data_IF_509502622511
#
_entry.id   IF_509502622511
#
_cell.length_a   1.000
_cell.length_b   1.000
_cell.length_c   1.000
_cell.angle_alpha   90.00
_cell.angle_beta   90.00
_cell.angle_gamma   90.00
#
_symmetry.space_group_name_H-M   'P 1'
#
loop_
_entity.id
_entity.type
_entity.pdbx_description
1 polymer ?
#
# COMPACT_ATOMS: atom_id res chain seq x y z
N UNK A 1 49.94 3.10 -58.98
CA UNK A 1 48.23 3.91 -58.60
C UNK A 1 47.99 3.88 -57.16
N UNK A 2 48.21 5.06 -56.19
CA UNK A 2 48.26 5.41 -54.90
C UNK A 2 47.04 6.44 -55.50
N UNK A 3 45.58 6.28 -54.64
CA UNK A 3 44.72 6.63 -55.35
C UNK A 3 44.24 7.84 -53.72
N UNK A 4 44.65 9.29 -54.53
CA UNK A 4 43.95 10.17 -53.71
C UNK A 4 42.67 10.20 -53.17
N UNK A 5 42.20 10.26 -51.91
CA UNK A 5 40.97 10.50 -51.24
C UNK A 5 40.63 12.25 -50.85
N UNK A 6 39.33 11.85 -51.58
CA UNK A 6 38.57 13.14 -51.89
C UNK A 6 38.08 13.65 -50.32
N UNK A 7 38.36 15.01 -50.34
CA UNK A 7 38.01 15.43 -49.28
C UNK A 7 36.47 15.24 -48.50
N UNK A 8 36.58 15.14 -47.29
CA UNK A 8 35.37 14.48 -46.79
C UNK A 8 34.33 16.03 -46.31
N UNK A 9 32.80 15.91 -46.75
CA UNK A 9 31.99 17.04 -46.86
C UNK A 9 31.89 17.61 -45.17
N UNK A 10 32.21 18.80 -44.53
CA UNK A 10 32.04 19.37 -43.53
C UNK A 10 30.73 18.86 -42.22
N UNK A 11 30.80 18.60 -41.34
CA UNK A 11 29.79 18.36 -40.22
C UNK A 11 28.16 18.79 -40.60
N UNK A 12 27.07 18.60 -40.36
CA UNK A 12 25.81 19.20 -40.90
C UNK A 12 25.90 20.25 -39.97
N UNK A 13 26.00 20.41 -38.95
CA UNK A 13 25.73 22.04 -38.31
C UNK A 13 26.70 22.92 -38.93
N UNK A 14 27.77 22.56 -39.61
CA UNK A 14 28.41 23.74 -40.37
C UNK A 14 27.41 24.33 -41.51
N UNK A 15 27.15 23.30 -42.01
CA UNK A 15 26.17 23.49 -43.55
C UNK A 15 25.31 24.68 -42.90
N UNK A 16 24.77 24.49 -41.45
CA UNK A 16 23.23 25.25 -41.07
C UNK A 16 23.55 26.61 -40.81
N UNK A 17 24.83 26.66 -39.67
CA UNK A 17 25.70 28.45 -40.15
C UNK A 17 26.17 28.79 -41.12
N UNK A 18 26.45 28.23 -42.19
CA UNK A 18 26.77 28.80 -43.74
C UNK A 18 25.44 29.30 -44.04
N UNK A 19 24.24 28.62 -43.41
CA UNK A 19 22.70 29.27 -44.32
C UNK A 19 22.05 30.70 -43.48
N UNK A 20 22.89 30.84 -42.58
CA UNK A 20 22.28 32.24 -41.92
C UNK A 20 22.94 33.13 -41.61
N UNK A 21 24.20 33.78 -42.37
CA UNK A 21 24.78 34.66 -42.62
C UNK A 21 25.64 35.42 -41.61
N UNK A 22 25.43 34.49 -40.58
CA UNK A 22 26.27 35.37 -38.85
C UNK A 22 27.14 34.81 -38.76
N UNK A 23 28.28 35.43 -39.27
CA UNK A 23 29.46 36.14 -40.12
C UNK A 23 30.21 36.67 -39.03
N UNK A 24 30.13 37.37 -38.43
CA UNK A 24 30.42 39.03 -38.00
C UNK A 24 30.39 38.89 -36.05
N UNK A 25 31.46 37.70 -35.67
CA UNK A 25 32.39 37.54 -34.54
C UNK A 25 31.48 37.62 -33.11
N UNK A 26 32.19 36.46 -32.12
CA UNK A 26 31.66 36.58 -30.49
C UNK A 26 33.20 36.41 -29.99
N UNK A 27 33.59 37.41 -29.81
CA UNK A 27 35.04 37.97 -28.78
C UNK A 27 35.53 38.83 -29.10
N UNK A 28 35.52 39.49 -30.41
CA UNK A 28 36.37 40.22 -30.85
C UNK A 28 37.66 40.19 -31.84
N UNK A 29 37.67 38.67 -32.21
CA UNK A 29 38.21 38.07 -33.21
C UNK A 29 38.09 37.26 -33.84
N UNK A 30 38.03 37.73 -36.08
CA UNK A 30 37.02 37.26 -36.38
C UNK A 30 37.42 35.86 -36.86
N UNK A 31 36.56 34.62 -37.41
CA UNK A 31 36.93 33.75 -37.44
C UNK A 31 37.94 33.15 -38.52
N UNK A 32 38.02 33.94 -39.23
CA UNK A 32 39.06 34.14 -40.09
C UNK A 32 40.54 33.43 -39.54
N UNK A 33 40.55 33.48 -38.40
CA UNK A 33 42.14 33.68 -37.71
C UNK A 33 41.91 32.38 -36.46
N UNK A 34 41.38 31.67 -36.64
CA UNK A 34 40.79 30.62 -35.73
C UNK A 34 41.41 29.37 -36.59
N UNK A 35 42.21 28.73 -35.86
CA UNK A 35 42.58 27.53 -36.33
C UNK A 35 41.25 26.72 -36.77
N UNK A 36 41.28 25.59 -37.29
CA UNK A 36 39.97 24.65 -37.33
C UNK A 36 39.92 23.49 -35.71
N UNK A 37 40.84 23.60 -35.27
CA UNK A 37 40.31 22.83 -34.05
C UNK A 37 40.17 23.90 -32.69
N UNK A 38 40.27 24.92 -32.46
CA UNK A 38 39.93 25.87 -31.86
C UNK A 38 38.44 26.62 -32.37
N UNK A 39 37.66 26.65 -33.37
CA UNK A 39 36.74 26.46 -33.73
C UNK A 39 35.64 25.00 -33.49
N UNK A 40 36.29 23.97 -33.57
CA UNK A 40 35.26 22.70 -32.87
C UNK A 40 35.69 23.25 -31.34
N UNK A 41 36.57 23.09 -30.75
CA UNK A 41 36.18 23.21 -29.58
C UNK A 41 35.74 24.74 -28.82
N UNK A 42 35.55 25.68 -29.31
CA UNK A 42 34.46 27.15 -29.42
C UNK A 42 33.01 26.21 -29.62
N UNK A 43 32.71 25.84 -30.62
CA UNK A 43 31.16 24.65 -30.61
C UNK A 43 31.17 23.63 -29.55
N UNK A 44 31.67 23.19 -29.46
CA UNK A 44 31.50 21.97 -28.53
C UNK A 44 31.64 22.57 -27.30
N UNK A 45 32.08 23.59 -26.92
CA UNK A 45 31.89 24.57 -25.07
C UNK A 45 30.72 25.32 -25.39
N UNK A 46 29.95 25.97 -26.35
CA UNK A 46 29.10 26.42 -26.54
C UNK A 46 28.25 25.63 -26.41
N UNK A 47 27.86 24.25 -26.98
CA UNK A 47 26.78 23.53 -26.93
C UNK A 47 27.21 22.94 -25.63
N UNK A 48 27.78 22.54 -24.98
CA UNK A 48 28.10 22.13 -23.62
C UNK A 48 27.58 23.12 -22.08
N UNK A 49 27.78 24.25 -23.05
CA UNK A 49 27.08 25.06 -21.61
C UNK A 49 25.68 25.75 -22.15
N UNK A 50 25.54 25.33 -23.22
CA UNK A 50 23.67 25.43 -23.68
C UNK A 50 22.79 24.18 -22.88
N UNK A 51 23.79 22.93 -23.16
CA UNK A 51 22.93 21.82 -22.44
C UNK A 51 22.99 21.97 -21.17
N UNK A 52 24.25 22.37 -20.06
CA UNK A 52 24.63 22.55 -18.57
C UNK A 52 23.35 23.90 -18.45
N UNK A 53 23.12 24.65 -19.35
CA UNK A 53 21.88 25.81 -18.71
C UNK A 53 19.78 25.23 -18.74
N UNK A 54 20.07 24.11 -20.03
CA UNK A 54 18.70 22.89 -19.96
C UNK A 54 18.59 22.21 -18.64
N UNK A 55 19.77 21.86 -18.76
CA UNK A 55 19.41 20.80 -17.24
C UNK A 55 19.46 21.45 -15.75
N UNK A 56 20.34 23.17 -16.21
CA UNK A 56 19.67 23.97 -14.68
C UNK A 56 18.37 24.90 -14.41
N UNK A 57 17.97 24.42 -15.66
CA UNK A 57 16.12 25.04 -15.71
C UNK A 57 15.41 24.03 -15.44
N UNK A 58 15.48 22.46 -16.21
CA UNK A 58 15.05 21.45 -16.13
C UNK A 58 15.32 21.19 -14.01
N UNK A 59 16.37 21.37 -13.80
CA UNK A 59 16.59 20.88 -12.41
C UNK A 59 16.28 22.07 -11.46
N UNK A 60 15.72 23.60 -12.06
CA UNK A 60 14.78 24.40 -10.60
C UNK A 60 13.50 24.16 -11.20
N UNK A 61 12.77 23.63 -12.53
CA UNK A 61 11.21 23.39 -13.03
C UNK A 61 11.10 22.07 -11.79
N UNK A 62 12.23 21.27 -11.54
CA UNK A 62 11.46 19.99 -11.05
C UNK A 62 11.38 20.01 -9.56
N UNK A 63 12.69 20.94 -8.66
CA UNK A 63 12.56 21.79 -7.69
C UNK A 63 11.38 22.26 -7.31
N UNK A 64 10.92 23.37 -8.35
CA UNK A 64 9.48 24.11 -8.07
C UNK A 64 8.10 22.98 -7.96
N UNK A 65 8.40 22.28 -9.40
CA UNK A 65 7.01 21.41 -8.72
C UNK A 65 7.20 20.23 -7.77
N UNK A 66 8.44 19.98 -6.87
CA UNK A 66 8.34 19.15 -5.72
C UNK A 66 7.98 19.95 -4.90
N UNK A 67 8.30 21.46 -4.23
CA UNK A 67 7.84 21.99 -3.07
C UNK A 67 6.32 22.30 -3.39
N UNK A 68 5.64 22.77 -4.66
CA UNK A 68 4.32 22.77 -4.61
C UNK A 68 3.49 21.67 -4.53
N UNK A 69 4.13 20.49 -5.17
CA UNK A 69 3.29 19.12 -4.77
C UNK A 69 3.54 18.63 -3.33
N UNK A 70 4.98 18.83 -2.30
CA UNK A 70 4.74 18.56 -1.07
C UNK A 70 3.80 19.81 -0.56
N UNK A 71 3.56 21.10 -0.37
CA UNK A 71 2.10 21.68 0.04
C UNK A 71 1.39 21.02 -0.60
N UNK A 72 0.87 20.78 -1.91
CA UNK A 72 -0.23 20.08 -1.94
C UNK A 72 -0.82 18.97 -1.69
N UNK A 73 0.12 18.30 -1.13
CA UNK A 73 0.09 16.73 -0.46
C UNK A 73 -0.58 16.47 0.29
N UNK A 74 -1.85 15.81 0.89
CA UNK A 74 -1.91 15.80 2.18
C UNK A 74 -1.14 15.38 3.64
N UNK A 75 -1.31 15.85 4.55
CA UNK A 75 -0.43 14.63 5.30
C UNK A 75 -1.10 13.88 6.12
N UNK A 76 -0.94 12.95 5.55
CA UNK A 76 -2.01 11.61 5.86
C UNK A 76 -1.19 10.53 4.98
N UNK A 77 -1.50 8.91 6.12
CA UNK A 77 -0.96 7.97 5.06
C UNK A 77 -1.41 7.86 3.72
N UNK A 78 -1.11 7.79 2.57
CA UNK A 78 -1.22 7.68 1.21
C UNK A 78 -1.51 9.26 0.57
N UNK A 79 -1.03 10.08 1.38
CA UNK A 79 -1.47 11.33 0.69
C UNK A 79 -0.84 11.45 -0.62
N UNK A 80 0.21 10.96 -1.57
CA UNK A 80 0.59 11.34 -2.93
C UNK A 80 -0.42 10.73 -3.74
N UNK A 81 -1.62 9.86 -3.48
CA UNK A 81 -2.46 9.13 -3.94
C UNK A 81 -4.13 9.59 -3.44
N UNK A 82 -4.53 10.86 -2.12
CA UNK A 82 -5.56 11.22 -2.37
C UNK A 82 -5.86 12.51 -3.15
N UNK A 83 -6.85 12.12 -3.75
CA UNK A 83 -7.36 13.24 -4.46
C UNK A 83 -7.71 14.46 -3.59
N UNK A 84 -7.04 16.02 -4.34
CA UNK A 84 -7.66 17.02 -3.80
C UNK A 84 -9.40 17.37 -3.65
N UNK A 85 -9.85 17.02 -4.54
CA UNK A 85 -11.13 17.25 -5.16
C UNK A 85 -12.47 15.82 -4.65
N UNK A 86 -11.61 15.00 -3.55
CA UNK A 86 -12.33 13.71 -3.43
C UNK A 86 -13.94 13.92 -2.60
N UNK A 87 -13.74 14.77 -1.88
CA UNK A 87 -15.16 15.38 -1.32
C UNK A 87 -16.12 15.87 -1.99
N UNK A 88 -15.70 16.51 -3.33
CA UNK A 88 -16.33 17.76 -3.88
C UNK A 88 -17.24 16.56 -4.98
N UNK A 89 -16.23 15.83 -5.70
CA UNK A 89 -16.83 14.69 -6.30
C UNK A 89 -17.66 13.82 -5.69
N UNK A 90 -17.27 13.16 -4.58
CA UNK A 90 -18.12 12.89 -3.81
C UNK A 90 -19.56 12.98 -3.68
N UNK A 91 -19.59 14.51 -2.94
CA UNK A 91 -21.00 15.05 -3.06
C UNK A 91 -22.02 15.43 -4.21
N UNK A 92 -21.15 15.45 -5.19
CA UNK A 92 -21.80 15.69 -6.56
C UNK A 92 -22.13 14.22 -7.28
N UNK A 93 -21.79 13.32 -7.05
CA UNK A 93 -22.04 11.77 -7.47
C UNK A 93 -23.19 11.63 -6.88
N UNK A 94 -23.39 11.66 -5.29
CA UNK A 94 -24.43 11.32 -4.33
C UNK A 94 -25.47 11.54 -5.41
N UNK A 95 -25.36 12.96 -5.35
CA UNK A 95 -26.58 13.60 -5.59
C UNK A 95 -26.87 13.01 -6.75
N UNK A 96 -25.85 13.07 -7.54
CA UNK A 96 -26.96 12.62 -9.11
C UNK A 96 -27.47 10.87 -9.06
N UNK A 97 -26.32 10.30 -8.48
CA UNK A 97 -27.28 8.98 -7.99
C UNK A 97 -28.61 8.78 -7.34
N UNK A 98 -28.62 9.87 -6.50
CA UNK A 98 -30.38 9.84 -5.92
C UNK A 98 -31.05 10.15 -7.29
N UNK A 99 -30.76 11.31 -7.72
CA UNK A 99 -31.62 11.88 -8.73
C UNK A 99 -32.09 10.36 -9.54
N UNK A 100 -30.88 9.72 -10.25
CA UNK A 100 -30.65 8.36 -11.21
C UNK A 100 -31.78 7.39 -10.35
N UNK A 101 -31.50 7.28 -9.10
CA UNK A 101 -32.52 6.20 -8.07
C UNK A 101 -34.10 7.02 -8.72
N UNK A 102 -34.27 7.57 -8.16
CA UNK A 102 -35.76 8.76 -7.91
C UNK A 102 -36.35 8.25 -9.84
N UNK A 103 -35.16 8.11 -10.59
CA UNK A 103 -35.84 8.18 -12.25
C UNK A 103 -35.57 9.53 -12.60
N UNK A 104 -35.12 10.89 -11.94
CA UNK A 104 -35.37 12.07 -12.65
C UNK A 104 -33.86 12.32 -13.84
N UNK A 105 -33.44 11.32 -13.78
CA UNK A 105 -32.30 10.82 -14.84
C UNK A 105 -32.25 9.58 -15.36
N UNK A 106 -32.56 9.76 -17.04
CA UNK A 106 -32.40 8.04 -17.34
C UNK A 106 -30.59 7.24 -17.51
N UNK A 107 -29.71 8.08 -16.82
CA UNK A 107 -28.41 7.71 -17.55
C UNK A 107 -27.94 7.30 -16.07
N UNK A 108 -26.53 6.30 -15.45
CA UNK A 108 -25.56 6.57 -14.86
C UNK A 108 -24.91 7.81 -14.57
N UNK A 109 -24.38 8.12 -13.42
CA UNK A 109 -23.62 9.16 -13.13
C UNK A 109 -22.65 9.49 -13.63
N UNK A 110 -22.16 10.45 -14.16
CA UNK A 110 -20.75 10.52 -14.76
C UNK A 110 -19.60 9.80 -14.02
N UNK A 111 -19.03 9.26 -14.29
CA UNK A 111 -17.91 9.20 -13.76
C UNK A 111 -16.53 10.15 -12.98
N UNK A 112 -16.56 9.86 -11.49
CA UNK A 112 -15.86 11.01 -10.91
C UNK A 112 -14.19 11.22 -12.04
N UNK A 113 -14.18 12.46 -11.72
CA UNK A 113 -12.58 13.01 -12.19
C UNK A 113 -11.74 13.57 -11.08
N UNK A 114 -10.98 12.47 -10.54
CA UNK A 114 -10.05 12.89 -9.82
C UNK A 114 -8.60 13.77 -9.93
N UNK A 115 -8.35 15.18 -9.38
CA UNK A 115 -7.57 16.03 -9.04
C UNK A 115 -6.49 15.53 -8.10
N UNK A 116 -5.13 15.39 -8.05
CA UNK A 116 -4.03 15.23 -7.57
C UNK A 116 -2.92 16.24 -7.26
N UNK A 117 -2.21 16.24 -6.64
CA UNK A 117 -1.06 17.18 -6.37
C UNK A 117 0.14 16.95 -7.49
N UNK A 118 0.00 15.35 -7.16
CA UNK A 118 0.98 14.96 -8.45
C UNK A 118 0.27 13.65 -9.05
N UNK A 119 -0.35 14.10 -10.64
CA UNK A 119 -1.12 12.84 -11.14
C UNK A 119 0.20 11.56 -11.73
N UNK A 120 1.10 12.12 -12.27
CA UNK A 120 2.00 11.24 -12.45
C UNK A 120 2.33 9.91 -11.68
N UNK A 121 3.00 10.56 -10.45
CA UNK A 121 2.90 9.74 -8.96
C UNK A 121 2.10 9.24 -8.46
N UNK A 122 0.61 9.93 -8.53
CA UNK A 122 -0.15 8.85 -8.18
C UNK A 122 -0.93 7.84 -9.43
N UNK A 123 -0.43 7.79 -10.33
CA UNK A 123 -0.77 6.71 -11.29
C UNK A 123 0.30 5.87 -11.53
N UNK A 124 1.79 6.24 -11.45
CA UNK A 124 2.98 5.13 -10.82
C UNK A 124 2.46 4.34 -9.76
N UNK A 125 2.53 5.13 -8.44
CA UNK A 125 1.94 4.34 -6.97
C UNK A 125 1.18 2.96 -7.47
N UNK A 126 -0.13 3.84 -7.98
CA UNK A 126 -1.32 2.79 -8.75
C UNK A 126 -0.81 1.28 -9.18
N UNK A 127 0.20 1.68 -10.07
CA UNK A 127 1.27 0.25 -11.10
C UNK A 127 2.19 -0.22 -10.02
N UNK A 128 2.75 0.46 -9.13
CA UNK A 128 3.16 -0.53 -8.03
C UNK A 128 3.03 -1.84 -7.93
N UNK A 129 1.38 -1.82 -7.76
CA UNK A 129 0.78 -2.85 -6.81
C UNK A 129 0.26 -4.11 -7.70
N UNK A 130 0.91 -3.94 -9.32
CA UNK A 130 0.24 -4.84 -10.44
C UNK A 130 -1.47 -5.30 -10.67
N UNK A 131 -1.53 -5.81 -11.41
CA UNK A 131 -2.48 -5.90 -12.35
C UNK A 131 -3.25 -6.75 -10.74
N UNK A 132 -4.57 -5.99 -11.20
CA UNK A 132 -5.87 -6.92 -10.02
C UNK A 132 -5.62 -8.45 -10.46
N UNK A 133 -5.62 -9.65 -9.82
CA UNK A 133 -5.54 -10.89 -9.86
C UNK A 133 -7.19 -11.59 -10.04
N UNK A 134 -7.33 -12.83 -10.47
CA UNK A 134 -8.78 -13.40 -10.71
C UNK A 134 -8.96 -14.67 -9.49
N UNK A 135 -7.82 -15.01 -9.86
CA UNK A 135 -7.36 -16.46 -8.83
C UNK A 135 -8.36 -16.91 -7.91
N UNK A 136 -8.68 -15.96 -6.97
CA UNK A 136 -9.45 -16.53 -5.67
C UNK A 136 -11.31 -15.56 -6.01
N UNK A 137 -11.66 -15.22 -6.81
CA UNK A 137 -12.64 -14.26 -7.78
C UNK A 137 -13.94 -14.91 -7.17
N UNK A 138 -14.03 -16.69 -7.61
CA UNK A 138 -15.12 -17.26 -7.32
C UNK A 138 -15.44 -17.85 -5.95
N UNK A 139 -14.56 -17.63 -5.01
CA UNK A 139 -13.88 -17.99 -3.76
C UNK A 139 -14.68 -17.11 -3.14
N UNK A 140 -14.23 -15.54 -3.60
CA UNK A 140 -14.78 -14.17 -3.07
C UNK A 140 -16.22 -14.17 -3.33
N UNK A 141 -16.93 -14.46 -4.32
CA UNK A 141 -18.02 -14.22 -4.90
C UNK A 141 -19.13 -15.32 -3.82
N UNK A 142 -18.72 -16.07 -3.31
CA UNK A 142 -18.92 -17.29 -2.60
C UNK A 142 -18.94 -17.04 -1.66
N UNK A 143 -18.33 -16.55 -0.93
CA UNK A 143 -18.16 -15.34 0.77
C UNK A 143 -18.95 -14.26 1.01
N UNK A 144 -18.91 -13.36 -0.49
CA UNK A 144 -19.80 -12.35 -0.64
C UNK A 144 -21.59 -12.98 -0.25
N UNK A 145 -21.61 -13.60 -1.64
CA UNK A 145 -23.29 -14.33 -0.89
C UNK A 145 -23.20 -15.16 0.20
N UNK A 146 -22.57 -15.97 0.57
CA UNK A 146 -22.79 -16.20 1.88
C UNK A 146 -23.23 -15.23 3.02
N UNK A 147 -22.26 -13.90 3.35
CA UNK A 147 -22.49 -13.00 3.77
C UNK A 147 -24.20 -12.53 3.62
N UNK A 148 -24.54 -12.51 2.54
CA UNK A 148 -25.54 -12.12 1.73
C UNK A 148 -26.71 -12.81 2.57
N UNK A 149 -26.57 -14.10 1.91
CA UNK A 149 -27.92 -15.06 2.50
C UNK A 149 -28.00 -14.97 4.24
N UNK A 150 -26.77 -15.48 4.92
CA UNK A 150 -26.64 -15.46 5.97
C UNK A 150 -26.96 -14.10 7.65
N UNK A 151 -26.46 -13.11 6.85
CA UNK A 151 -26.68 -11.57 7.63
C UNK A 151 -27.64 -10.86 7.24
N UNK A 152 -27.88 -10.72 5.36
CA UNK A 152 -28.48 -9.66 5.02
C UNK A 152 -27.73 -8.44 4.49
N UNK A 153 -27.87 -7.35 5.15
CA UNK A 153 -26.81 -6.20 5.41
C UNK A 153 -25.91 -6.11 6.42
N UNK A 154 -24.75 -5.12 6.05
CA UNK A 154 -23.39 -4.78 6.67
C UNK A 154 -23.88 -4.54 8.56
N UNK A 155 -24.65 -3.88 8.87
CA UNK A 155 -25.03 -3.28 9.87
C UNK A 155 -25.68 -5.08 10.76
N UNK A 156 -26.32 -5.84 10.42
CA UNK A 156 -26.82 -7.44 10.86
C UNK A 156 -24.96 -8.08 10.62
N UNK A 157 -24.34 -8.25 9.55
CA UNK A 157 -23.35 -8.46 9.88
C UNK A 157 -22.32 -7.69 10.78
N UNK A 158 -22.05 -6.77 10.97
CA UNK A 158 -21.15 -6.31 12.16
C UNK A 158 -21.79 -6.10 13.36
N UNK A 159 -23.28 -6.30 13.31
CA UNK A 159 -23.81 -6.35 14.92
C UNK A 159 -22.81 -8.23 15.73
N UNK A 160 -23.51 -9.17 14.25
CA UNK A 160 -23.41 -10.60 15.04
C UNK A 160 -21.52 -11.04 15.06
N UNK A 161 -20.99 -10.32 14.21
CA UNK A 161 -19.12 -10.31 13.92
C UNK A 161 -18.86 -10.08 15.04
N UNK A 162 -19.03 -8.19 15.88
CA UNK A 162 -18.12 -7.76 16.83
C UNK A 162 -19.08 -7.50 18.12
N UNK A 163 -20.68 -8.01 18.20
CA UNK A 163 -21.37 -8.41 19.73
C UNK A 163 -22.03 -6.72 19.80
N UNK A 164 -22.59 -6.66 20.63
CA UNK A 164 -23.57 -5.06 21.35
C UNK A 164 -22.50 -4.73 22.20
N UNK A 165 -21.71 -4.78 22.88
CA UNK A 165 -20.70 -4.19 24.27
C UNK A 165 -20.22 -3.19 23.44
N UNK A 166 -20.42 -2.20 24.64
CA UNK A 166 -19.62 -0.86 23.58
C UNK A 166 -18.59 -0.41 24.92
N UNK A 167 -17.59 0.07 24.10
CA UNK A 167 -16.91 0.87 25.19
C UNK A 167 -16.66 2.75 24.56
N UNK A 168 -16.74 3.50 26.08
CA UNK A 168 -16.42 4.64 25.46
C UNK A 168 -15.13 5.20 25.56
N UNK A 169 -14.64 6.43 25.23
CA UNK A 169 -13.13 6.90 24.43
C UNK A 169 -12.18 7.00 26.08
N UNK A 170 -12.85 6.98 26.92
CA UNK A 170 -11.86 7.33 28.38
C UNK A 170 -11.25 5.56 28.35
N UNK A 171 -12.50 4.98 28.37
CA UNK A 171 -12.18 3.25 28.87
C UNK A 171 -11.13 2.15 27.88
N UNK A 172 -10.94 3.57 26.37
CA UNK A 172 -10.57 2.88 25.27
C UNK A 172 -9.70 3.25 25.59
N UNK A 173 -8.83 3.94 25.83
CA UNK A 173 -7.38 4.47 26.01
C UNK A 173 -6.70 3.65 27.35
N UNK A 174 -7.06 3.49 28.40
CA UNK A 174 -6.98 2.54 29.54
C UNK A 174 -7.05 1.31 28.73
N UNK A 175 -7.82 0.48 27.98
CA UNK A 175 -7.82 -0.78 27.12
C UNK A 175 -6.66 -0.91 26.81
N UNK A 176 -6.23 0.48 25.53
CA UNK A 176 -4.63 0.43 24.71
C UNK A 176 -3.74 0.22 25.53
N UNK A 177 -3.66 0.71 26.63
CA UNK A 177 -2.41 0.96 27.30
C UNK A 177 -2.26 -0.60 28.02
N UNK A 178 -3.22 -0.81 28.80
CA UNK A 178 -3.37 -2.46 29.26
C UNK A 178 -2.77 -3.18 27.80
N UNK A 179 -3.53 -3.44 26.64
CA UNK A 179 -2.70 -4.23 25.60
C UNK A 179 -1.05 -3.74 25.61
N UNK A 180 -0.68 -2.76 25.74
CA UNK A 180 0.44 -2.28 24.95
C UNK A 180 1.71 -2.90 26.28
N UNK A 181 1.02 -2.74 27.63
CA UNK A 181 1.47 -3.32 28.84
C UNK A 181 1.53 -4.41 28.88
N UNK A 182 0.63 -5.19 29.10
CA UNK A 182 0.81 -6.63 28.32
C UNK A 182 1.85 -7.71 27.54
N UNK A 183 1.88 -6.52 26.66
CA UNK A 183 3.24 -6.99 25.50
C UNK A 183 4.34 -6.26 25.27
N UNK A 184 4.66 -5.62 26.11
CA UNK A 184 5.81 -4.78 27.31
C UNK A 184 6.63 -3.98 26.30
N UNK A 185 5.48 -3.16 25.57
CA UNK A 185 5.75 -2.16 24.09
C UNK A 185 5.48 -0.84 24.60
N UNK A 186 4.62 -0.21 25.50
CA UNK A 186 4.19 0.85 26.23
C UNK A 186 5.09 1.97 26.12
N UNK A 187 6.56 2.16 26.07
CA UNK A 187 7.12 3.15 25.28
C UNK A 187 7.53 3.07 24.29
N UNK A 188 7.34 1.85 23.35
CA UNK A 188 7.22 1.84 21.80
C UNK A 188 6.59 2.81 21.08
N UNK A 189 5.03 2.83 21.77
CA UNK A 189 4.43 3.41 20.53
C UNK A 189 3.22 4.54 21.46
N UNK A 190 3.14 5.22 20.60
CA UNK A 190 2.37 6.73 21.20
C UNK A 190 0.96 6.58 20.72
N UNK A 191 -0.20 7.02 21.71
CA UNK A 191 -1.65 7.20 21.08
C UNK A 191 -1.92 8.56 20.51
N UNK A 192 -2.62 8.89 19.02
CA UNK A 192 -2.81 9.84 18.63
C UNK A 192 -4.09 9.93 18.23
N UNK A 193 -5.10 11.43 18.64
CA UNK A 193 -6.68 11.05 18.56
C UNK A 193 -6.62 12.30 17.65
N UNK A 194 -7.88 11.50 16.70
CA UNK A 194 -8.07 12.63 15.55
C UNK A 194 -9.79 12.99 15.46
N UNK A 195 -10.10 14.18 14.89
CA UNK A 195 -11.43 14.47 14.70
C UNK A 195 -12.07 14.03 13.90
N UNK A 196 -10.91 13.90 12.36
CA UNK A 196 -11.80 13.48 11.35
C UNK A 196 -11.45 12.59 10.29
N UNK A 197 -10.84 11.47 11.72
CA UNK A 197 -10.11 10.16 11.05
C UNK A 197 -11.19 9.01 11.06
N UNK A 198 -11.64 8.50 9.38
CA UNK A 198 -12.44 7.68 9.45
C UNK A 198 -12.23 6.01 9.57
N UNK A 199 -10.78 6.06 9.38
CA UNK A 199 -10.14 4.64 10.06
C UNK A 199 -9.07 4.54 11.00
N UNK A 200 -9.17 4.11 12.08
CA UNK A 200 -7.75 3.75 12.63
C UNK A 200 -6.81 3.31 11.88
N UNK A 201 -5.57 3.92 12.24
CA UNK A 201 -4.42 3.28 11.54
C UNK A 201 -2.95 3.28 12.36
N UNK A 202 -1.74 2.35 11.98
CA UNK A 202 -0.58 3.15 12.69
C UNK A 202 0.45 3.66 11.24
N UNK A 203 1.35 4.36 12.09
CA UNK A 203 2.51 4.59 11.75
C UNK A 203 3.77 4.67 12.21
N UNK A 204 5.06 3.80 11.51
CA UNK A 204 6.18 3.18 12.50
C UNK A 204 7.61 4.25 11.88
N UNK A 205 8.13 4.58 12.61
CA UNK A 205 9.29 4.82 12.22
C UNK A 205 10.45 3.42 12.85
N UNK A 206 11.53 3.23 12.00
CA UNK A 206 12.19 2.12 12.17
C UNK A 206 13.57 2.71 12.47
N UNK A 207 14.26 1.88 12.96
CA UNK A 207 16.14 2.38 13.23
C UNK A 207 16.70 1.43 13.78
N UNK A 208 18.13 1.25 13.70
CA UNK A 208 18.41 0.02 14.54
C UNK A 208 18.54 -0.50 15.50
N UNK A 209 17.53 -1.90 15.58
CA UNK A 209 17.09 -2.21 17.24
C UNK A 209 15.97 -1.35 17.96
N UNK A 210 15.70 -0.65 17.29
CA UNK A 210 14.26 0.19 17.65
C UNK A 210 13.39 0.64 17.27
N UNK A 211 12.03 0.28 17.41
CA UNK A 211 10.75 0.58 16.50
C UNK A 211 9.80 1.71 17.14
N UNK A 212 9.64 2.71 16.34
CA UNK A 212 8.56 3.53 17.29
C UNK A 212 6.79 3.08 16.40
N UNK A 213 6.23 3.16 17.31
CA UNK A 213 4.40 3.18 16.67
C UNK A 213 3.84 4.52 17.15
N UNK A 214 3.44 5.22 15.96
CA UNK A 214 1.91 5.99 16.31
C UNK A 214 0.46 5.56 15.72
N UNK A 215 0.06 5.11 16.58
CA UNK A 215 -1.50 4.43 16.54
C UNK A 215 -2.70 5.75 16.51
N UNK A 216 -2.73 6.12 15.25
CA UNK A 216 -4.20 6.91 14.89
C UNK A 216 -5.56 6.49 15.31
N UNK A 217 -6.28 7.25 15.97
CA UNK A 217 -7.43 6.71 16.68
C UNK A 217 -8.32 7.80 16.49
N UNK A 218 -9.71 7.50 16.14
CA UNK A 218 -10.53 8.41 16.03
C UNK A 218 -10.90 8.86 17.03
N UNK A 219 -10.94 10.35 17.43
CA UNK A 219 -11.48 11.22 18.45
C UNK A 219 -12.98 11.08 19.12
N UNK A 220 -13.66 10.97 18.02
CA UNK A 220 -14.97 10.31 18.16
C UNK A 220 -16.10 8.76 17.60
N UNK A 221 -16.52 8.12 18.18
CA UNK A 221 -17.06 7.32 17.66
C UNK A 221 -17.87 7.69 16.16
N UNK A 222 -17.86 6.68 14.98
CA UNK A 222 -18.77 6.94 13.66
C UNK A 222 -20.11 7.09 14.07
N UNK A 223 -20.91 6.28 14.77
CA UNK A 223 -22.24 6.12 15.68
C UNK A 223 -22.01 6.03 17.06
N UNK A 224 -22.68 7.17 17.59
CA UNK A 224 -23.34 7.34 19.23
C UNK A 224 -22.28 7.47 20.20
N UNK A 225 -21.43 8.13 19.91
CA UNK A 225 -20.17 8.06 20.95
C UNK A 225 -19.01 6.69 21.44
N UNK A 226 -19.38 5.68 21.09
CA UNK A 226 -18.99 4.85 21.58
C UNK A 226 -18.29 3.37 20.44
N UNK A 227 -17.26 2.51 21.23
CA UNK A 227 -16.81 1.84 19.78
C UNK A 227 -17.56 0.28 20.56
N UNK A 228 -17.44 -0.87 19.62
CA UNK A 228 -17.78 -1.91 19.95
C UNK A 228 -16.28 -2.44 20.72
N UNK A 229 -16.04 -3.01 21.72
CA UNK A 229 -15.32 -3.86 22.02
C UNK A 229 -14.39 -4.96 21.58
N UNK A 230 -15.12 -5.76 20.93
CA UNK A 230 -14.16 -6.96 20.11
C UNK A 230 -14.05 -5.72 18.72
N UNK A 231 -14.31 -4.92 18.37
CA UNK A 231 -13.94 -4.33 17.12
C UNK A 231 -12.58 -3.59 17.37
N UNK A 232 -12.60 -2.98 18.62
CA UNK A 232 -11.31 -2.61 19.36
C UNK A 232 -9.47 -3.63 19.79
N UNK A 233 -10.76 -4.79 20.18
CA UNK A 233 -9.59 -5.91 20.25
C UNK A 233 -9.04 -6.25 19.10
N UNK A 234 -10.02 -6.37 18.04
CA UNK A 234 -9.48 -6.93 16.54
C UNK A 234 -8.76 -5.75 15.78
N UNK A 235 -8.94 -4.72 16.06
CA UNK A 235 -8.10 -3.53 15.95
C UNK A 235 -6.72 -3.65 16.08
N UNK A 236 -6.30 -3.50 17.68
CA UNK A 236 -4.94 -3.87 18.37
C UNK A 236 -4.61 -5.34 17.85
N UNK A 237 -5.39 -6.31 17.72
CA UNK A 237 -4.40 -7.34 16.88
C UNK A 237 -3.87 -6.93 15.45
N UNK A 238 -4.39 -6.23 14.29
CA UNK A 238 -4.25 -6.31 13.33
C UNK A 238 -3.04 -5.16 13.68
N UNK A 239 -3.38 -3.87 14.12
CA UNK A 239 -2.32 -2.71 14.41
C UNK A 239 -1.29 -3.16 14.96
N UNK A 240 -1.20 -3.80 16.29
CA UNK A 240 0.11 -3.55 17.18
C UNK A 240 0.36 -4.91 17.13
N UNK A 241 -0.88 -6.17 17.32
CA UNK A 241 -0.50 -7.50 17.36
C UNK A 241 0.66 -8.04 16.19
N UNK A 242 0.12 -7.32 14.87
CA UNK A 242 0.63 -7.76 13.54
C UNK A 242 1.67 -6.40 12.99
N UNK A 243 1.28 -5.93 12.51
CA UNK A 243 2.34 -4.64 11.67
C UNK A 243 3.13 -4.26 12.47
N UNK A 244 2.89 -3.92 13.90
CA UNK A 244 4.32 -3.16 14.91
C UNK A 244 4.77 -4.51 15.49
N UNK A 245 4.48 -5.57 15.56
CA UNK A 245 4.56 -6.53 16.33
C UNK A 245 6.14 -7.45 14.99
N UNK A 246 5.61 -7.50 14.00
CA UNK A 246 6.45 -7.98 12.74
C UNK A 246 7.64 -6.85 12.69
N UNK A 247 7.35 -5.67 12.70
CA UNK A 247 8.26 -4.38 12.71
C UNK A 247 9.32 -4.45 13.88
N UNK A 248 8.49 -4.25 15.05
CA UNK A 248 9.45 -4.28 16.23
C UNK A 248 10.93 -5.42 16.24
N UNK A 249 9.96 -7.05 16.09
CA UNK A 249 10.80 -8.16 16.16
C UNK A 249 11.65 -8.32 14.84
N UNK A 250 11.55 -7.47 13.47
CA UNK A 250 12.49 -7.39 12.51
C UNK A 250 13.21 -6.34 12.91
N UNK A 251 12.96 -5.29 13.70
CA UNK A 251 13.96 -4.19 13.46
C UNK A 251 15.32 -5.51 14.85
N UNK A 252 14.74 -6.20 15.67
CA UNK A 252 15.63 -7.26 16.67
C UNK A 252 16.05 -8.30 16.08
N UNK A 253 15.53 -8.67 15.13
CA UNK A 253 15.61 -9.93 14.61
C UNK A 253 15.95 -10.22 13.79
N UNK A 254 15.77 -9.33 12.72
CA UNK A 254 16.08 -9.51 11.23
C UNK A 254 17.38 -10.18 11.25
N UNK A 255 18.37 -9.90 11.66
CA UNK A 255 19.71 -10.24 10.65
C UNK A 255 20.16 -11.78 11.40
N UNK A 256 19.42 -12.51 12.18
CA UNK A 256 19.32 -13.29 12.57
C UNK A 256 18.53 -14.48 11.55
N UNK A 257 16.94 -13.73 11.15
CA UNK A 257 16.10 -14.40 10.96
C UNK A 257 16.27 -14.60 9.09
N UNK A 258 17.14 -13.49 8.48
CA UNK A 258 17.24 -13.68 7.24
C UNK A 258 18.80 -13.75 7.00
N UNK A 259 19.65 -14.61 8.00
CA UNK A 259 20.79 -15.00 7.96
C UNK A 259 22.03 -14.04 7.69
N UNK A 260 22.08 -12.86 7.72
CA UNK A 260 23.15 -11.88 7.75
C UNK A 260 24.37 -11.92 8.26
N UNK A 261 24.34 -12.24 9.71
CA UNK A 261 25.24 -12.57 10.35
C UNK A 261 26.30 -13.17 10.15
N UNK A 262 26.15 -13.48 8.83
CA UNK A 262 27.92 -14.31 7.99
C UNK A 262 27.67 -13.70 6.73
N UNK A 263 28.44 -12.42 6.73
CA UNK A 263 28.99 -11.70 5.59
C UNK A 263 29.11 -12.95 4.31
N UNK A 264 29.41 -14.04 4.56
CA UNK A 264 29.72 -15.28 3.55
C UNK A 264 28.46 -15.93 2.84
N UNK A 265 27.28 -15.03 3.39
CA UNK A 265 25.54 -15.17 2.84
C UNK A 265 25.31 -14.67 2.10
N UNK A 266 25.44 -13.15 1.57
CA UNK A 266 24.92 -12.02 0.88
C UNK A 266 24.77 -12.59 -0.63
N UNK A 267 25.11 -13.63 -0.75
CA UNK A 267 25.20 -14.31 -2.68
C UNK A 267 24.24 -15.48 -2.38
N UNK A 268 23.82 -15.75 -1.27
CA UNK A 268 22.66 -17.06 -0.92
C UNK A 268 21.36 -16.18 -1.34
N UNK A 269 21.01 -15.28 -0.77
CA UNK A 269 19.71 -14.55 -1.12
C UNK A 269 19.27 -13.89 -1.80
N UNK A 270 20.35 -14.04 -3.11
CA UNK A 270 20.11 -13.14 -4.76
C UNK A 270 19.41 -14.44 -5.26
N UNK A 271 18.98 -15.10 -5.34
CA UNK A 271 18.15 -15.52 -5.80
C UNK A 271 16.46 -15.89 -5.40
N UNK A 272 16.02 -14.96 -5.19
CA UNK A 272 14.35 -14.96 -5.18
C UNK A 272 13.96 -13.44 -4.74
N UNK A 273 13.71 -13.29 -5.67
CA UNK A 273 12.65 -11.42 -6.13
C UNK A 273 11.40 -11.60 -5.22
N UNK A 274 12.06 -11.55 -3.86
CA UNK A 274 10.15 -11.29 -3.26
C UNK A 274 9.94 -10.08 -3.46
N UNK A 275 9.01 -9.56 -3.90
CA UNK A 275 8.42 -7.51 -3.94
C UNK A 275 7.92 -7.43 -3.05
N UNK A 276 8.08 -6.15 -2.68
CA UNK A 276 7.17 -5.19 -1.66
C UNK A 276 5.69 -5.65 -1.70
N UNK A 277 5.45 -6.54 -2.66
CA UNK A 277 3.83 -7.00 -2.55
C UNK A 277 3.65 -8.39 -2.03
N UNK A 278 5.05 -9.37 -2.24
CA UNK A 278 4.98 -10.17 -0.94
C UNK A 278 4.92 -10.32 0.13
N UNK A 279 5.59 -9.89 0.47
CA UNK A 279 6.02 -8.83 1.93
C UNK A 279 4.29 -8.50 2.11
N UNK A 280 3.57 -7.60 1.72
CA UNK A 280 2.66 -7.33 2.03
C UNK A 280 1.30 -8.02 1.91
N UNK A 281 1.55 -8.96 1.05
CA UNK A 281 -0.16 -9.96 1.31
C UNK A 281 0.30 -10.89 2.60
N UNK A 282 1.38 -11.56 3.25
CA UNK A 282 1.51 -12.51 3.97
C UNK A 282 1.58 -11.65 5.15
N UNK A 283 2.09 -10.42 5.25
CA UNK A 283 1.61 -9.56 6.67
C UNK A 283 0.40 -9.01 7.12
N UNK A 284 -0.47 -9.12 5.90
CA UNK A 284 -1.78 -8.16 5.72
C UNK A 284 -2.78 -9.76 5.50
N UNK A 285 -2.39 -10.86 5.53
CA UNK A 285 -3.10 -11.76 5.29
C UNK A 285 -2.64 -12.39 6.84
N UNK A 286 -1.55 -12.06 7.85
CA UNK A 286 -1.56 -12.43 9.03
C UNK A 286 -2.75 -11.26 10.09
N UNK A 287 -2.77 -10.27 9.38
CA UNK A 287 -3.35 -9.43 10.02
C UNK A 287 -4.87 -9.38 10.19
N UNK A 288 -4.87 -9.82 8.87
CA UNK A 288 -6.62 -10.13 8.65
C UNK A 288 -7.02 -11.34 8.93
N UNK A 289 -6.82 -12.60 9.21
CA UNK A 289 -6.33 -13.89 10.21
C UNK A 289 -6.61 -12.64 11.70
N UNK A 290 -5.93 -12.63 12.15
CA UNK A 290 -5.72 -11.83 13.55
C UNK A 290 -7.14 -11.21 13.83
N UNK A 291 -7.37 -10.30 13.33
CA UNK A 291 -8.43 -9.79 13.07
C UNK A 291 -10.05 -10.29 13.62
N UNK A 292 -9.76 -11.87 13.09
CA UNK A 292 -10.94 -12.41 13.35
C UNK A 292 -11.05 -13.27 14.16
N UNK A 293 -9.52 -13.08 15.06
CA UNK A 293 -9.36 -14.19 16.70
C UNK A 293 -10.53 -13.55 17.47
N UNK A 294 -11.22 -12.11 17.29
CA UNK A 294 -12.18 -11.82 18.91
C UNK A 294 -13.60 -11.44 17.51
N UNK A 295 -13.45 -11.53 16.02
CA UNK A 295 -14.60 -11.45 15.41
C UNK A 295 -15.59 -13.22 16.27
N UNK A 296 -16.48 -12.84 16.39
CA UNK A 296 -17.57 -14.36 16.68
C UNK A 296 -17.92 -14.71 15.29
N UNK A 297 -18.32 -13.55 14.27
CA UNK A 297 -18.14 -14.28 12.71
C UNK A 297 -16.67 -14.79 12.21
N UNK A 298 -16.75 -16.18 11.45
CA UNK A 298 -14.83 -16.00 11.08
C UNK A 298 -15.26 -15.70 9.53
N UNK A 299 -15.89 -15.31 8.73
CA UNK A 299 -16.31 -15.41 7.58
C UNK A 299 -15.35 -14.43 6.73
N UNK A 300 -14.65 -14.43 5.82
CA UNK A 300 -13.71 -13.05 5.14
C UNK A 300 -14.41 -12.20 4.00
N UNK A 301 -15.24 -11.97 4.66
CA UNK A 301 -16.50 -10.94 4.03
C UNK A 301 -15.64 -9.85 3.18
N UNK A 302 -15.19 -9.22 4.33
CA UNK A 302 -15.18 -7.66 4.28
C UNK A 302 -13.21 -7.96 2.76
N UNK A 303 -12.23 -8.75 3.02
CA UNK A 303 -11.18 -9.37 2.48
C UNK A 303 -11.74 -9.35 0.96
N UNK A 304 -13.14 -10.34 1.09
CA UNK A 304 -13.43 -10.60 0.01
C UNK A 304 -14.34 -9.89 -1.11
N UNK A 305 -14.87 -8.90 -0.28
CA UNK A 305 -15.63 -7.81 -1.25
C UNK A 305 -14.41 -6.90 -1.63
N UNK A 306 -13.04 -6.62 -0.98
CA UNK A 306 -12.50 -5.83 -1.50
C UNK A 306 -11.28 -6.59 -2.73
N UNK A 307 -10.89 -7.89 -2.31
CA UNK A 307 -10.54 -8.57 -3.89
C UNK A 307 -11.36 -8.87 -4.94
N UNK A 308 -12.72 -8.52 -4.84
CA UNK A 308 -13.53 -8.70 -5.81
C UNK A 308 -13.82 -7.12 -6.71
N UNK A 309 -13.74 -6.43 -5.79
CA UNK A 309 -13.84 -4.93 -5.89
C UNK A 309 -12.92 -4.45 -7.09
N UNK A 310 -11.45 -5.30 -6.71
CA UNK A 310 -10.77 -4.53 -7.07
C UNK A 310 -10.27 -5.11 -8.79
N UNK A 311 -10.94 -6.84 -8.48
CA UNK A 311 -11.15 -7.37 -10.15
C UNK A 311 -11.94 -6.45 -11.29
N UNK A 312 -13.14 -6.13 -10.65
CA UNK A 312 -14.37 -5.45 -11.23
C UNK A 312 -13.92 -4.16 -11.55
N UNK A 313 -12.86 -3.65 -10.34
CA UNK A 313 -12.58 -2.02 -11.52
C UNK A 313 -11.93 -1.88 -12.40
N UNK A 314 -11.49 -3.44 -12.65
CA UNK A 314 -10.54 -3.92 -13.90
C UNK A 314 -11.64 -4.03 -15.97
N UNK A 315 -12.97 -4.24 -15.19
CA UNK A 315 -13.91 -4.61 -15.84
C UNK A 315 -14.84 -3.47 -16.23
N UNK A 316 -14.92 -2.32 -15.22
CA UNK A 316 -16.16 -1.24 -14.97
C UNK A 316 -15.26 -0.01 -14.81
N UNK A 317 -16.23 1.21 -15.22
CA UNK A 317 -15.77 2.38 -14.85
C UNK A 317 -16.39 2.52 -13.43
N UNK A 318 -15.80 3.84 -12.66
CA UNK A 318 -16.47 3.93 -11.25
C UNK A 318 -18.04 4.28 -11.46
N UNK A 319 -19.35 4.64 -12.25
CA UNK A 319 -20.23 4.61 -12.14
C UNK A 319 -21.22 3.46 -12.01
N UNK A 320 -20.81 2.77 -13.15
CA UNK A 320 -20.89 0.97 -13.43
C UNK A 320 -20.34 0.01 -12.16
N UNK A 321 -19.22 0.40 -11.36
CA UNK A 321 -18.48 -0.51 -10.31
C UNK A 321 -19.65 0.01 -9.17
N UNK A 322 -19.86 1.44 -8.98
CA UNK A 322 -20.73 1.47 -7.77
C UNK A 322 -22.47 0.74 -7.73
N UNK A 323 -23.21 0.79 -9.32
CA UNK A 323 -24.41 -0.12 -9.24
C UNK A 323 -24.04 -1.15 -8.82
N UNK A 324 -23.02 -1.87 -9.52
CA UNK A 324 -22.13 -3.27 -9.01
C UNK A 324 -22.61 -3.30 -7.66
N UNK A 325 -22.02 -2.71 -7.33
CA UNK A 325 -21.53 -3.41 -5.78
C UNK A 325 -23.02 -2.87 -5.10
N UNK A 326 -24.25 -2.15 -5.36
CA UNK A 326 -25.37 -2.54 -4.53
C UNK A 326 -25.75 -3.52 -4.11
N UNK A 327 -26.04 -4.65 -4.75
CA UNK A 327 -26.41 -6.36 -3.62
C UNK A 327 -25.41 -6.65 -2.39
N UNK A 328 -24.40 -6.41 -2.06
CA UNK A 328 -23.56 -6.01 -1.52
C UNK A 328 -22.99 -5.31 -0.49
N UNK A 329 -23.09 -3.98 -0.57
CA UNK A 329 -22.73 -2.54 -0.64
C UNK A 329 -23.98 -1.67 -0.49
N UNK A 330 -25.29 -2.01 0.09
CA UNK A 330 -26.36 -1.49 -0.04
C UNK A 330 -26.32 0.32 0.51
N UNK A 331 -25.41 0.84 1.36
CA UNK A 331 -25.07 1.79 2.21
C UNK A 331 -23.63 2.44 1.24
N UNK A 332 -24.36 4.23 0.65
CA UNK A 332 -23.69 4.57 -0.28
C UNK A 332 -23.15 5.14 0.60
N UNK A 333 -22.47 5.22 1.18
CA UNK A 333 -20.68 6.02 1.72
C UNK A 333 -20.18 5.07 1.72
N UNK A 334 -20.18 3.66 2.66
CA UNK A 334 -19.53 2.61 1.98
C UNK A 334 -18.92 2.26 0.54
N UNK A 335 -19.93 2.02 0.00
CA UNK A 335 -20.07 1.99 -1.71
C UNK A 335 -19.08 3.12 -2.19
N UNK A 336 -19.17 3.79 -2.05
CA UNK A 336 -18.42 5.14 -2.60
C UNK A 336 -17.16 5.27 -2.02
N UNK A 337 -16.67 4.84 -0.68
CA UNK A 337 -15.25 3.97 -0.41
C UNK A 337 -14.82 3.04 -1.23
N UNK A 338 -15.91 1.94 -1.22
CA UNK A 338 -15.22 1.12 -1.88
C UNK A 338 -14.67 1.20 -3.96
N UNK A 339 -15.29 1.95 -4.36
CA UNK A 339 -15.26 2.48 -5.65
C UNK A 339 -13.75 3.46 -5.47
N UNK A 340 -13.97 4.23 -4.34
CA UNK A 340 -12.75 5.05 -4.46
C UNK A 340 -11.42 4.28 -4.33
N UNK A 341 -11.53 3.04 -2.83
CA UNK A 341 -10.16 2.58 -3.16
C UNK A 341 -9.92 1.92 -4.09
N UNK A 342 -10.96 1.75 -4.86
CA UNK A 342 -10.63 0.96 -6.50
C UNK A 342 -9.47 1.47 -7.45
N UNK A 343 -10.16 2.47 -7.31
CA UNK A 343 -9.85 3.74 -8.69
C UNK A 343 -8.71 4.88 -8.38
N UNK A 344 -8.85 5.10 -7.00
CA UNK A 344 -7.18 6.15 -6.57
C UNK A 344 -6.19 5.91 -7.48
N UNK A 345 -5.68 6.94 -7.51
CA UNK A 345 -4.66 6.79 -8.66
C UNK A 345 -4.86 7.13 -10.11
N UNK A 346 -5.99 6.77 -10.40
CA UNK A 346 -6.56 7.44 -11.78
C UNK A 346 -7.22 9.10 -11.73
N UNK A 347 -7.21 9.56 -12.51
CA UNK A 347 -7.66 11.35 -13.07
C UNK A 347 -9.08 10.49 -13.25
N UNK A 348 -9.24 9.96 -14.61
CA UNK A 348 -10.17 9.62 -15.24
C UNK A 348 -10.69 8.39 -14.64
N UNK A 349 -11.59 7.97 -13.89
CA UNK A 349 -12.20 6.94 -13.27
C UNK A 349 -12.81 5.94 -14.30
N UNK A 350 -13.25 6.52 -15.32
CA UNK A 350 -13.77 5.82 -16.43
C UNK A 350 -13.26 4.52 -16.66
N UNK A 351 -11.79 4.91 -16.48
CA UNK A 351 -10.68 3.82 -17.17
C UNK A 351 -11.02 2.61 -16.48
N UNK A 352 -10.97 1.55 -17.71
CA UNK A 352 -10.95 0.02 -16.62
C UNK A 352 -9.71 -0.57 -16.31
N UNK A 353 -9.15 0.45 -15.21
CA UNK A 353 -8.06 -0.08 -14.47
C UNK A 353 -8.51 0.23 -12.46
N UNK A 354 -7.58 -0.29 -12.25
CA UNK A 354 -7.68 -0.99 -10.68
C UNK A 354 -6.49 -0.97 -9.77
N UNK A 355 -6.39 -0.31 -8.40
CA UNK A 355 -5.74 -0.18 -7.50
C UNK A 355 -5.49 -1.58 -6.91
N UNK A 356 -4.68 -2.72 -7.23
CA UNK A 356 -4.45 -4.46 -6.59
C UNK A 356 -4.55 -4.05 -5.30
N UNK A 357 -3.78 -2.89 -4.39
CA UNK A 357 -3.24 -3.06 -3.48
C UNK A 357 -4.28 -4.20 -2.48
N UNK A 358 -5.81 -3.61 -2.01
CA UNK A 358 -6.66 -4.13 -1.18
C UNK A 358 -6.98 -5.96 -1.82
N UNK A 359 -6.12 -6.32 -2.30
CA UNK A 359 -6.47 -7.59 -3.13
C UNK A 359 -5.27 -8.78 -1.67
N UNK A 360 -4.40 -7.71 -1.30
CA UNK A 360 -3.33 -8.59 -0.27
C UNK A 360 -4.18 -9.44 0.64
N UNK A 361 -5.37 -8.67 1.36
CA UNK A 361 -6.33 -9.06 2.33
C UNK A 361 -6.40 -10.73 1.99
N UNK A 362 -7.26 -10.39 1.33
CA UNK A 362 -8.03 -12.01 0.82
C UNK A 362 -6.55 -13.04 0.41
N UNK A 363 -6.31 -12.56 -0.51
CA UNK A 363 -4.49 -13.35 -0.88
C UNK A 363 -3.65 -14.01 0.23
N UNK A 364 -3.69 -13.17 1.06
CA UNK A 364 -2.45 -12.91 2.37
C UNK A 364 -3.30 -14.32 3.12
N UNK A 365 -4.43 -13.90 3.52
CA UNK A 365 -5.35 -14.69 4.44
C UNK A 365 -5.70 -16.61 3.52
N UNK A 366 -5.74 -16.60 2.26
CA UNK A 366 -5.96 -17.59 2.06
C UNK A 366 -4.72 -18.57 1.76
N UNK A 367 -3.84 -17.86 1.31
CA UNK A 367 -2.36 -18.72 1.18
C UNK A 367 -2.07 -19.13 2.55
N UNK A 368 -2.46 -18.21 3.23
CA UNK A 368 -1.72 -18.62 5.25
C UNK A 368 -2.93 -19.42 5.53
N UNK A 369 -3.99 -19.90 4.99
CA UNK A 369 -5.00 -21.00 5.68
C UNK A 369 -4.57 -22.15 5.00
N UNK A 370 -4.15 -22.12 3.63
CA UNK A 370 -3.55 -23.23 2.86
C UNK A 370 -2.56 -24.07 3.39
N UNK A 371 -1.46 -23.20 4.26
CA UNK A 371 -0.07 -23.54 5.09
C UNK A 371 -0.78 -23.88 5.92
N UNK A 372 -1.55 -23.48 6.42
CA UNK A 372 -1.36 -23.40 8.28
C UNK A 372 -0.97 -24.70 9.12
N UNK A 373 -1.18 -26.11 8.20
CA UNK A 373 -0.69 -27.11 9.12
C UNK A 373 0.97 -27.40 9.18
N UNK A 374 1.27 -26.54 7.76
CA UNK A 374 3.04 -26.43 8.00
C UNK A 374 3.65 -25.28 8.05
N UNK A 375 3.10 -24.24 8.35
CA UNK A 375 3.49 -23.09 8.68
C UNK A 375 3.60 -22.94 10.71
N UNK A 376 4.81 -22.31 10.97
CA UNK A 376 4.88 -22.13 12.02
C UNK A 376 4.57 -20.64 12.08
N UNK A 377 3.25 -19.95 12.91
CA UNK A 377 3.19 -18.88 13.17
C UNK A 377 3.82 -18.08 13.73
N UNK A 378 5.04 -18.34 15.03
CA UNK A 378 5.13 -17.56 15.52
C UNK A 378 6.31 -17.12 14.73
N UNK A 379 7.19 -17.94 14.14
CA UNK A 379 8.30 -17.50 12.89
C UNK A 379 7.25 -16.18 12.18
N UNK A 380 6.35 -16.26 11.30
CA UNK A 380 5.42 -15.65 10.88
C UNK A 380 5.60 -14.08 11.32
N UNK A 381 5.41 -14.15 12.60
CA UNK A 381 5.33 -12.79 13.69
C UNK A 381 6.56 -12.56 14.19
N UNK A 382 8.04 -13.13 13.71
CA UNK A 382 9.21 -12.94 14.45
C UNK A 382 10.14 -11.66 13.69
N UNK A 383 9.54 -10.94 12.70
CA UNK A 383 10.01 -10.25 11.63
C UNK A 383 8.90 -10.11 10.28
N UNK A 384 9.28 -9.21 9.03
CA UNK A 384 8.40 -8.95 8.13
C UNK A 384 8.89 -10.03 7.27
N UNK A 385 8.35 -11.43 7.10
CA UNK A 385 9.22 -12.48 6.76
C UNK A 385 8.02 -12.58 5.35
N UNK A 386 8.17 -12.93 4.20
CA UNK A 386 6.99 -13.38 3.16
C UNK A 386 6.92 -15.04 3.22
N UNK A 387 5.88 -15.34 2.51
CA UNK A 387 5.59 -16.43 1.89
C UNK A 387 6.25 -17.38 1.72
N UNK A 388 7.36 -16.58 0.32
CA UNK A 388 8.06 -16.71 -0.57
C UNK A 388 9.09 -17.36 0.22
N UNK A 389 9.98 -16.83 1.37
CA UNK A 389 11.17 -16.67 2.16
C UNK A 389 11.10 -17.23 3.21
N UNK A 390 9.81 -18.10 3.57
CA UNK A 390 9.30 -18.92 4.81
C UNK A 390 10.53 -20.09 5.44
N UNK A 391 10.66 -20.92 3.86
CA UNK A 391 11.63 -22.02 4.27
C UNK A 391 12.98 -21.84 4.37
N UNK A 392 13.60 -20.34 4.09
CA UNK A 392 14.55 -20.03 4.61
C UNK A 392 14.95 -19.14 5.90
N UNK A 393 13.83 -18.65 6.36
CA UNK A 393 13.23 -17.97 7.55
C UNK A 393 13.49 -18.50 8.22
N UNK A 394 12.97 -20.28 8.27
CA UNK A 394 12.90 -21.50 9.45
C UNK A 394 13.92 -21.87 9.81
N UNK A 395 14.66 -21.90 8.45
CA UNK A 395 16.38 -22.88 8.82
C UNK A 395 16.83 -22.09 9.22
N UNK A 396 16.86 -20.64 9.11
CA UNK A 396 17.42 -19.50 9.74
C UNK A 396 17.45 -19.04 11.31
N UNK A 397 15.41 -19.46 11.88
CA UNK A 397 15.17 -19.46 12.83
C UNK A 397 15.86 -20.80 13.89
N UNK A 398 15.45 -21.39 13.37
CA UNK A 398 16.50 -22.89 13.97
C UNK A 398 18.00 -22.54 14.66
N UNK A 399 18.53 -22.35 13.47
CA UNK A 399 20.23 -22.14 14.12
C UNK A 399 19.90 -20.92 14.83
N UNK A 400 19.27 -19.78 15.08
CA UNK A 400 18.98 -18.57 15.99
C UNK A 400 18.74 -19.39 16.93
N UNK A 401 17.57 -20.04 17.24
CA UNK A 401 16.91 -20.60 18.99
C UNK A 401 17.87 -21.25 19.37
N UNK A 402 19.28 -22.19 18.81
CA UNK A 402 19.94 -23.06 19.28
C UNK A 402 21.08 -22.19 19.94
N UNK A 403 21.41 -21.13 19.00
CA UNK A 403 22.73 -19.90 19.57
C UNK A 403 22.22 -19.52 20.97
N UNK A 404 23.44 -19.40 21.27
CA UNK A 404 23.10 -18.68 23.16
C UNK A 404 23.06 -17.06 22.54
N UNK A 405 23.20 -16.58 21.48
CA UNK A 405 23.03 -14.98 21.11
C UNK A 405 21.61 -14.72 21.41
N UNK A 406 20.40 -16.28 20.76
CA UNK A 406 19.07 -15.75 21.19
C UNK A 406 18.40 -15.44 22.75
N UNK A 407 19.35 -15.58 23.38
CA UNK A 407 18.93 -15.54 24.97
C UNK A 407 19.10 -13.97 25.52
N UNK A 408 19.72 -12.94 24.72
CA UNK A 408 19.27 -11.83 24.93
C UNK A 408 18.77 -10.87 23.62
N UNK A 409 18.28 -11.97 22.88
CA UNK A 409 17.57 -11.38 21.83
C UNK A 409 16.19 -10.27 22.14
N UNK A 410 15.11 -9.43 22.17
CA UNK A 410 13.90 -8.85 22.10
C UNK A 410 12.91 -9.58 21.44
N UNK A 411 12.07 -10.40 21.52
CA UNK A 411 11.12 -10.87 20.61
C UNK A 411 9.32 -10.59 21.40
N UNK A 412 8.85 -9.46 20.59
CA UNK A 412 7.58 -9.90 21.16
C UNK A 412 6.67 -10.46 20.51
N UNK A 413 6.31 -11.19 21.59
CA UNK A 413 4.99 -12.53 20.88
C UNK A 413 3.76 -11.81 21.49
N UNK A 414 2.81 -11.48 20.45
CA UNK A 414 1.17 -11.42 20.45
C UNK A 414 0.73 -12.19 21.37
N UNK A 415 -0.73 -11.68 22.31
CA UNK A 415 -1.18 -12.08 23.27
C UNK A 415 -1.57 -14.05 22.74
N UNK A 416 -2.26 -14.07 21.88
CA UNK A 416 -2.93 -14.41 20.69
C UNK A 416 -2.22 -15.71 20.14
N UNK A 417 -0.30 -15.79 20.25
CA UNK A 417 -0.09 -16.51 20.03
C UNK A 417 0.95 -17.30 21.13
N UNK A 418 0.55 -17.11 21.94
CA UNK A 418 0.58 -17.93 23.59
C UNK A 418 0.57 -18.62 23.36
N UNK A 419 -0.60 -19.43 23.06
CA UNK A 419 -1.01 -20.43 23.15
C UNK A 419 -1.58 -20.89 22.11
N UNK A 420 -0.10 -21.67 20.89
CA UNK A 420 -0.30 -21.77 19.68
C UNK A 420 -1.51 -23.20 19.32
N UNK A 421 -1.91 -24.03 20.32
CA UNK A 421 -3.08 -24.87 20.15
C UNK A 421 -4.35 -24.33 20.09
N UNK A 422 -4.14 -22.94 20.76
CA UNK A 422 -5.53 -21.94 20.73
C UNK A 422 -5.77 -21.51 19.14
N UNK A 423 -4.76 -21.09 18.88
CA UNK A 423 -4.48 -20.24 17.27
C UNK A 423 -4.46 -21.11 16.06
N UNK A 424 -3.87 -22.17 16.26
CA UNK A 424 -4.18 -23.22 15.45
C UNK A 424 -5.57 -23.93 15.29
N UNK A 425 -6.34 -23.99 16.42
CA UNK A 425 -7.50 -24.33 16.18
C UNK A 425 -8.50 -23.35 15.59
N UNK A 426 -8.21 -21.56 15.96
CA UNK A 426 -8.97 -20.62 15.41
C UNK A 426 -8.85 -20.74 13.75
N UNK A 427 -7.67 -21.06 13.87
CA UNK A 427 -7.09 -20.64 12.24
C UNK A 427 -7.87 -21.84 11.71
N UNK A 428 -7.94 -22.96 12.08
CA UNK A 428 -9.04 -24.36 11.35
C UNK A 428 -10.47 -23.45 11.38
N UNK A 429 -11.32 -23.27 12.44
CA UNK A 429 -12.72 -22.25 12.25
C UNK A 429 -12.40 -21.43 11.41
N UNK A 430 -11.41 -20.62 11.27
CA UNK A 430 -11.83 -19.59 10.04
C UNK A 430 -11.62 -20.49 8.34
N UNK A 431 -10.93 -21.22 8.65
CA UNK A 431 -10.62 -22.05 7.07
C UNK A 431 -12.30 -22.68 6.90
N UNK A 432 -12.67 -23.45 7.69
CA UNK A 432 -13.32 -24.30 7.54
C UNK A 432 -14.95 -23.01 7.30
N UNK A 433 -14.64 -22.75 7.75
CA UNK A 433 -16.10 -20.99 7.60
C UNK A 433 -15.90 -20.17 6.04
N UNK A 434 -14.31 -20.32 5.88
CA UNK A 434 -14.59 -19.73 4.29
C UNK A 434 -14.23 -21.13 3.09
N UNK A 435 -14.23 -22.00 3.36
CA UNK A 435 -14.28 -23.48 2.75
C UNK A 435 -12.35 -23.30 1.97
N UNK A 436 -11.58 -23.16 2.89
CA UNK A 436 -9.96 -23.43 2.75
C UNK A 436 -9.59 -24.73 3.10
N UNK A 437 -9.73 -25.77 1.96
CA UNK A 437 -8.61 -26.64 2.72
C UNK A 437 -7.04 -27.01 2.86
N UNK A 438 -6.49 -27.62 3.54
CA UNK A 438 -5.19 -27.74 3.94
C UNK A 438 -4.28 -28.06 3.67
#
# INVERSE_FOLDING_TARGET
ARAEKAPTAPPPELRNMFRRGEWETVRGKPWSVMTPGQMRDKIEREAREEVAKKVNEYSRTLKAKKEKTKELTPTMAYGNMTPLNAAEERRAFLAAWDAYKKGERDSLPRDPQFVYADEEAARLRMSEWGAPRDDLLDHATRIMNAKRERYGDEGSYEKAAWGGDTIGVSDLEDTIKEYLIDHGIEKNVTIEWHDSLATPSMTMSLGRRKAHGVLHMPSKASTGGFFRREWIQALLDHEIGTHFACAINDAHASEYVRGTFNTASHWALRGRNVTPREHLVTEEGLATLNTHMSAKVKLLWGPALAYWTRWMGTQLGFSSLFEALEPYVPELSRRWQQCYRCKRGLSDTSEKKSLAKDQCYLEGAWRLLEGRKHLDFKLLHSGRIALEEYPDAKSAWLRFTHASVSKGVFTMTPHFLREPGKYAAHLEEIAVENGVEA
#
